data_IF_249216563748
#
_entry.id   IF_249216563748
#
_cell.length_a   1.000
_cell.length_b   1.000
_cell.length_c   1.000
_cell.angle_alpha   90.00
_cell.angle_beta   90.00
_cell.angle_gamma   90.00
#
_symmetry.space_group_name_H-M   'P 1'
#
loop_
_entity.id
_entity.type
_entity.pdbx_description
1 polymer ?
#
# COMPACT_ATOMS: atom_id res chain seq x y z
N UNK A 1 -23.24 89.11 17.87
CA UNK A 1 -23.76 88.17 19.38
C UNK A 1 -24.39 86.97 19.06
N UNK A 2 -23.81 85.70 18.91
CA UNK A 2 -23.86 84.82 20.11
C UNK A 2 -25.23 84.44 20.31
N UNK A 3 -25.38 82.87 20.25
CA UNK A 3 -24.80 81.89 20.93
C UNK A 3 -25.46 80.74 20.46
N UNK A 4 -25.18 79.37 21.04
CA UNK A 4 -26.18 77.95 20.54
C UNK A 4 -26.23 77.06 19.46
N UNK A 5 -25.50 76.37 19.33
CA UNK A 5 -25.23 75.45 19.51
C UNK A 5 -25.84 74.36 19.49
N UNK A 6 -25.34 73.90 18.10
CA UNK A 6 -25.65 72.36 17.53
C UNK A 6 -24.27 71.30 17.18
N UNK A 7 -24.06 71.01 18.19
CA UNK A 7 -23.24 70.17 17.99
C UNK A 7 -23.67 68.77 18.86
N UNK A 8 -24.74 67.89 18.55
CA UNK A 8 -24.88 66.24 18.95
C UNK A 8 -24.13 65.73 18.04
N UNK A 9 -22.85 65.63 18.42
CA UNK A 9 -21.86 64.39 17.66
C UNK A 9 -22.64 63.56 18.19
N UNK A 10 -23.23 62.39 17.35
CA UNK A 10 -23.68 61.51 16.93
C UNK A 10 -22.20 60.04 16.87
N UNK A 11 -22.06 60.19 18.22
CA UNK A 11 -20.96 59.05 18.72
C UNK A 11 -21.17 57.56 18.07
N UNK A 12 -21.50 57.31 17.22
CA UNK A 12 -21.95 56.59 16.68
C UNK A 12 -20.52 55.62 16.32
N UNK A 13 -19.81 54.62 17.75
CA UNK A 13 -19.04 53.90 18.45
C UNK A 13 -19.43 52.68 17.09
N UNK A 14 -18.58 52.89 16.09
CA UNK A 14 -17.73 51.76 15.87
C UNK A 14 -17.42 50.66 16.71
N UNK A 15 -18.52 49.89 17.29
CA UNK A 15 -17.60 48.95 18.26
C UNK A 15 -16.82 48.21 16.99
N UNK A 16 -15.58 47.86 16.76
CA UNK A 16 -15.32 46.47 15.91
C UNK A 16 -16.24 45.75 15.94
N UNK A 17 -16.77 45.05 15.07
CA UNK A 17 -17.20 43.82 14.96
C UNK A 17 -16.31 43.25 15.39
N UNK A 18 -16.29 42.44 16.74
CA UNK A 18 -15.52 41.28 16.86
C UNK A 18 -15.94 40.50 16.07
N UNK A 19 -15.45 39.84 15.02
CA UNK A 19 -15.51 38.78 14.16
C UNK A 19 -16.13 37.55 15.03
N UNK A 20 -17.37 37.33 15.15
CA UNK A 20 -18.02 35.47 15.72
C UNK A 20 -16.76 35.06 14.79
N UNK A 21 -16.45 34.40 15.99
CA UNK A 21 -15.07 33.69 15.49
C UNK A 21 -16.04 31.94 16.19
N UNK A 22 -17.26 32.13 15.94
CA UNK A 22 -18.46 31.00 16.47
C UNK A 22 -18.95 31.05 15.48
N UNK A 23 -19.24 31.51 14.01
CA UNK A 23 -19.86 30.84 12.92
C UNK A 23 -18.93 30.09 12.23
N UNK A 24 -18.68 28.78 12.26
CA UNK A 24 -17.63 28.05 11.38
C UNK A 24 -16.98 28.49 10.36
N UNK A 25 -15.37 29.17 10.71
CA UNK A 25 -14.39 28.85 9.73
C UNK A 25 -14.70 27.11 9.19
N UNK A 26 -14.28 26.87 7.85
CA UNK A 26 -14.77 25.67 7.24
C UNK A 26 -12.58 24.92 7.54
N UNK A 27 -12.58 23.79 8.06
CA UNK A 27 -11.42 23.45 9.10
C UNK A 27 -9.90 23.63 8.28
N UNK A 28 -10.34 24.17 6.91
CA UNK A 28 -9.12 24.36 5.90
C UNK A 28 -9.24 26.07 5.37
N UNK A 29 -8.53 27.28 6.43
CA UNK A 29 -8.53 28.56 5.90
C UNK A 29 -7.41 28.82 5.84
N UNK A 30 -6.65 30.14 5.73
CA UNK A 30 -5.55 30.87 5.91
C UNK A 30 -4.98 30.37 7.43
N UNK A 31 -5.70 30.47 8.38
CA UNK A 31 -5.43 30.91 9.75
C UNK A 31 -5.42 29.35 10.81
N UNK A 32 -5.85 28.51 9.71
CA UNK A 32 -6.21 27.01 10.44
C UNK A 32 -5.94 25.90 9.90
N UNK A 33 -5.76 25.36 8.74
CA UNK A 33 -5.15 24.30 8.53
C UNK A 33 -4.76 24.72 6.77
N UNK A 34 -4.01 25.83 6.19
CA UNK A 34 -3.55 26.07 5.01
C UNK A 34 -2.90 25.23 4.21
N UNK A 35 -2.18 24.29 4.72
CA UNK A 35 -1.74 23.37 4.48
C UNK A 35 -2.37 22.02 3.62
N UNK A 36 -3.44 22.28 3.93
CA UNK A 36 -4.52 21.05 3.16
C UNK A 36 -4.83 21.99 1.51
N UNK A 37 -5.16 22.91 2.16
CA UNK A 37 -5.54 24.25 0.31
C UNK A 37 -4.71 23.24 -0.76
N UNK A 38 -3.67 23.24 -0.90
CA UNK A 38 -2.92 22.52 -2.11
C UNK A 38 -2.32 21.44 -2.13
N UNK A 39 -2.90 20.59 -1.16
CA UNK A 39 -2.82 18.90 -1.42
C UNK A 39 -4.08 18.61 -2.86
N UNK A 40 -3.42 17.67 -3.35
CA UNK A 40 -4.02 16.78 -4.70
C UNK A 40 -4.92 16.10 -3.66
N UNK A 41 -6.48 16.28 -4.49
CA UNK A 41 -7.36 15.68 -4.46
C UNK A 41 -7.16 14.18 -4.59
N UNK A 42 -7.53 13.14 -3.84
CA UNK A 42 -6.87 11.83 -3.99
C UNK A 42 -8.36 10.71 -3.28
N UNK A 43 -9.18 11.84 -2.57
CA UNK A 43 -10.79 10.88 -2.45
C UNK A 43 -11.12 11.23 -3.49
N UNK A 44 -12.69 11.04 -3.70
CA UNK A 44 -13.64 11.21 -4.48
C UNK A 44 -14.19 12.79 -4.11
N UNK A 45 -14.80 13.55 -5.52
CA UNK A 45 -15.54 14.75 -5.04
C UNK A 45 -16.40 14.62 -3.85
N UNK A 46 -16.25 16.03 -2.90
CA UNK A 46 -17.54 15.46 -2.30
C UNK A 46 -17.09 15.15 -0.85
N UNK A 47 -16.18 14.23 -0.88
CA UNK A 47 -16.06 14.20 0.73
C UNK A 47 -14.79 15.25 1.13
N UNK A 48 -15.50 15.51 2.68
CA UNK A 48 -14.74 16.17 3.48
C UNK A 48 -14.39 15.43 4.42
N UNK A 49 -13.82 16.56 5.37
CA UNK A 49 -13.28 16.10 7.09
C UNK A 49 -13.86 14.95 7.64
N UNK A 50 -15.38 15.55 7.56
CA UNK A 50 -16.41 14.87 8.81
C UNK A 50 -16.93 13.30 7.73
N UNK A 51 -16.26 13.35 7.06
CA UNK A 51 -16.33 12.00 6.56
C UNK A 51 -15.64 10.97 6.62
N UNK A 52 -14.38 11.20 7.75
CA UNK A 52 -13.67 10.63 8.71
C UNK A 52 -13.57 11.11 10.17
N UNK A 53 -13.51 12.89 10.13
CA UNK A 53 -13.28 12.68 11.64
C UNK A 53 -14.65 12.73 12.34
N UNK A 54 -14.46 12.45 13.74
CA UNK A 54 -15.23 13.17 14.63
C UNK A 54 -15.25 14.64 14.97
N UNK A 55 -16.28 14.91 14.43
CA UNK A 55 -16.51 16.80 14.70
C UNK A 55 -17.04 16.60 16.48
N UNK A 56 -16.35 16.28 17.31
CA UNK A 56 -16.11 16.47 18.58
C UNK A 56 -16.03 17.97 19.03
N UNK A 57 -16.57 19.05 19.32
CA UNK A 57 -16.23 20.31 19.32
C UNK A 57 -15.08 21.35 19.16
N UNK A 58 -14.74 21.74 18.44
CA UNK A 58 -13.51 22.15 18.16
C UNK A 58 -12.62 22.95 18.84
N UNK A 59 -12.61 22.20 19.80
CA UNK A 59 -11.45 22.86 21.21
C UNK A 59 -9.92 22.73 20.66
N UNK A 60 -9.47 21.88 19.52
CA UNK A 60 -8.36 21.77 19.33
C UNK A 60 -7.21 22.56 18.40
N UNK A 61 -7.54 23.53 18.33
CA UNK A 61 -6.76 25.18 18.65
C UNK A 61 -5.77 24.89 19.09
N UNK A 62 -4.26 25.77 19.34
CA UNK A 62 -3.22 25.92 19.90
C UNK A 62 -2.85 25.26 21.63
N UNK A 63 -3.09 23.76 21.24
CA UNK A 63 -3.00 23.38 22.13
C UNK A 63 -3.79 21.81 22.72
N UNK A 64 -4.99 21.97 21.93
CA UNK A 64 -6.36 21.37 22.13
C UNK A 64 -5.94 19.36 21.80
N UNK A 65 -7.24 18.65 21.47
CA UNK A 65 -6.90 17.83 20.80
C UNK A 65 -6.97 17.24 19.78
N UNK A 66 -6.10 16.81 19.08
CA UNK A 66 -6.60 16.82 17.18
C UNK A 66 -7.85 15.54 17.43
N UNK A 67 -8.76 15.96 15.98
CA UNK A 67 -9.84 15.38 15.71
C UNK A 67 -9.83 13.97 15.79
N UNK A 68 -10.82 13.17 16.51
CA UNK A 68 -10.79 11.59 16.77
C UNK A 68 -11.08 11.45 15.12
N UNK A 69 -10.45 10.10 14.77
CA UNK A 69 -10.75 9.17 13.36
C UNK A 69 -12.11 8.74 13.74
N UNK A 70 -13.18 8.54 13.07
CA UNK A 70 -14.19 7.31 13.19
C UNK A 70 -12.97 5.86 13.26
N UNK A 71 -14.06 5.01 14.19
CA UNK A 71 -13.35 3.42 14.07
C UNK A 71 -13.52 3.07 12.36
N UNK A 72 -12.97 2.10 12.24
CA UNK A 72 -12.74 1.24 11.05
C UNK A 72 -13.08 2.66 9.44
N UNK A 73 -13.01 3.49 9.60
CA UNK A 73 -13.62 4.20 8.64
C UNK A 73 -12.84 4.23 7.60
N UNK A 74 -11.32 3.22 6.79
CA UNK A 74 -11.79 3.27 5.81
C UNK A 74 -12.37 1.93 5.32
N UNK A 75 -12.63 1.16 5.77
CA UNK A 75 -13.58 0.19 5.82
C UNK A 75 -14.98 0.31 5.25
N UNK A 76 -15.47 0.94 6.01
CA UNK A 76 -17.14 2.04 5.12
C UNK A 76 -16.60 2.06 4.13
N UNK A 77 -15.66 2.91 3.13
CA UNK A 77 -16.04 3.04 2.05
C UNK A 77 -15.29 1.63 0.95
N UNK A 78 -13.98 1.28 2.03
CA UNK A 78 -13.27 -0.12 0.98
C UNK A 78 -13.02 -0.92 1.20
N UNK A 79 -14.47 -2.05 1.94
CA UNK A 79 -14.74 -3.47 2.06
C UNK A 79 -14.10 -4.40 1.45
N UNK A 80 -14.03 -3.92 -0.03
CA UNK A 80 -13.09 -4.86 -0.62
C UNK A 80 -12.27 -5.68 -0.47
N UNK A 81 -11.71 -4.63 0.08
CA UNK A 81 -9.67 -4.67 0.41
C UNK A 81 -10.05 -5.81 1.66
N UNK A 82 -10.67 -6.17 2.12
CA UNK A 82 -10.98 -6.90 3.49
C UNK A 82 -11.48 -8.51 3.04
N UNK A 83 -11.68 -8.31 1.85
CA UNK A 83 -12.36 -10.01 1.11
C UNK A 83 -10.93 -11.18 0.98
N UNK A 84 -9.88 -10.49 0.52
CA UNK A 84 -9.03 -11.71 0.79
C UNK A 84 -9.01 -12.89 1.57
N UNK A 85 -8.84 -13.94 1.39
CA UNK A 85 -8.51 -14.98 2.69
C UNK A 85 -7.13 -15.07 3.34
N UNK A 86 -6.51 -14.76 2.82
CA UNK A 86 -5.20 -14.27 3.92
C UNK A 86 -5.01 -12.71 3.68
N UNK A 87 -5.00 -12.34 4.29
CA UNK A 87 -4.76 -10.55 4.44
C UNK A 87 -3.43 -10.65 4.86
N UNK A 88 -2.74 -9.24 4.48
CA UNK A 88 -0.99 -8.43 4.78
C UNK A 88 -1.59 -8.25 6.55
N UNK A 89 -0.81 -8.19 7.23
CA UNK A 89 -0.84 -7.97 8.72
C UNK A 89 -1.12 -6.70 8.90
N UNK A 90 -0.12 -5.52 8.08
CA UNK A 90 -0.97 -4.32 8.39
C UNK A 90 -1.57 -3.90 8.21
N UNK A 91 -2.42 -4.89 7.35
CA UNK A 91 -4.47 -4.64 6.74
C UNK A 91 -5.09 -4.85 7.64
N UNK A 92 -4.72 -6.24 8.65
CA UNK A 92 -5.48 -7.14 9.54
C UNK A 92 -6.06 -6.13 10.61
N UNK A 93 -5.00 -5.24 10.87
CA UNK A 93 -5.45 -4.31 12.20
C UNK A 93 -5.91 -3.02 11.52
N UNK A 94 -6.40 -3.18 10.81
CA UNK A 94 -6.62 -1.57 10.00
C UNK A 94 -6.31 -0.50 9.98
N UNK A 95 -4.79 -0.70 9.89
CA UNK A 95 -3.41 0.06 10.58
C UNK A 95 -3.16 0.64 8.62
N UNK A 96 -4.28 1.15 7.83
CA UNK A 96 -3.81 0.91 6.84
C UNK A 96 -3.01 2.72 6.59
N UNK A 97 -2.92 3.39 7.36
CA UNK A 97 -1.98 4.48 7.57
C UNK A 97 -0.58 4.36 7.60
N UNK A 98 -0.16 2.98 8.12
CA UNK A 98 1.04 2.35 8.25
C UNK A 98 1.72 2.34 6.78
N UNK A 99 0.76 2.69 5.79
CA UNK A 99 0.96 2.71 4.20
C UNK A 99 0.68 3.80 3.19
N UNK A 100 -0.16 4.01 3.85
CA UNK A 100 -1.17 5.13 3.07
C UNK A 100 -1.10 6.66 4.06
N UNK A 101 -0.92 7.73 3.30
CA UNK A 101 -1.32 8.89 4.36
C UNK A 101 -2.69 9.67 3.74
N UNK A 102 -3.85 9.56 4.24
CA UNK A 102 -5.43 10.11 4.31
C UNK A 102 -5.54 11.13 3.54
N UNK A 103 -4.32 12.41 3.94
CA UNK A 103 -4.83 13.38 4.05
C UNK A 103 -3.79 14.09 2.73
N UNK A 104 -3.45 13.10 1.42
CA UNK A 104 -2.54 13.23 0.21
C UNK A 104 -1.26 13.95 0.91
N UNK A 105 -0.14 13.58 0.37
CA UNK A 105 1.25 14.47 0.34
C UNK A 105 2.29 13.58 -0.42
N UNK A 106 2.34 12.27 -0.75
CA UNK A 106 3.15 11.33 -1.20
C UNK A 106 2.64 10.59 -2.55
N UNK A 107 3.26 10.69 -3.36
CA UNK A 107 2.69 9.52 -4.74
C UNK A 107 1.62 9.46 -5.04
N UNK A 108 1.52 8.53 -6.04
CA UNK A 108 0.43 7.69 -6.41
C UNK A 108 -0.10 6.86 -4.84
N UNK A 109 -1.18 7.18 -5.03
CA UNK A 109 -2.52 5.97 -4.16
C UNK A 109 -1.73 6.46 -2.99
N UNK A 110 -1.33 7.55 -2.36
CA UNK A 110 -1.54 8.27 -1.07
C UNK A 110 -0.16 7.51 -0.43
N UNK A 111 0.95 6.66 -0.94
CA UNK A 111 2.17 6.18 -0.66
C UNK A 111 3.26 7.15 -0.20
N UNK A 112 3.23 7.20 1.31
CA UNK A 112 4.68 8.33 1.70
C UNK A 112 6.05 7.47 1.12
N UNK A 113 6.15 6.51 0.17
CA UNK A 113 7.39 6.14 -0.47
C UNK A 113 7.37 5.43 -1.70
N UNK A 114 8.23 5.40 -2.61
CA UNK A 114 8.50 4.27 -3.79
C UNK A 114 7.95 3.30 -4.29
N UNK A 115 6.84 3.22 -4.57
CA UNK A 115 6.03 1.71 -4.76
C UNK A 115 6.06 1.91 -6.56
N UNK A 116 6.49 0.55 -7.31
CA UNK A 116 6.44 0.43 -8.85
C UNK A 116 4.59 -0.19 -8.83
N UNK A 117 3.38 0.60 -9.71
CA UNK A 117 2.50 -0.22 -10.14
C UNK A 117 2.55 -1.02 -11.14
N UNK A 118 3.91 -0.83 -11.61
CA UNK A 118 4.30 -1.45 -13.16
C UNK A 118 4.77 -3.29 -12.56
N UNK A 119 4.40 -4.19 -13.35
CA UNK A 119 5.06 -5.67 -13.42
C UNK A 119 5.88 -5.81 -13.30
N UNK A 120 6.86 -5.29 -14.40
CA UNK A 120 8.19 -5.09 -14.62
C UNK A 120 8.77 -4.11 -14.85
N UNK A 121 10.20 -3.95 -13.58
CA UNK A 121 10.57 -3.13 -13.49
C UNK A 121 12.45 -3.36 -14.04
N UNK A 122 13.45 -2.65 -13.98
CA UNK A 122 14.66 -2.59 -14.35
C UNK A 122 14.90 -2.17 -12.46
N UNK A 123 15.60 -3.34 -11.99
CA UNK A 123 16.23 -3.40 -10.28
C UNK A 123 17.27 -2.14 -10.39
N UNK A 124 16.21 -1.27 -9.17
CA UNK A 124 16.81 -0.30 -8.51
C UNK A 124 15.84 -0.56 -7.27
N UNK A 125 17.32 -0.47 -5.83
CA UNK A 125 16.95 -0.40 -4.44
C UNK A 125 15.63 0.17 -3.97
N UNK A 126 15.50 1.51 -4.81
CA UNK A 126 14.64 2.55 -4.47
C UNK A 126 13.36 2.06 -4.93
N UNK A 127 13.05 1.22 -5.83
CA UNK A 127 11.74 1.07 -6.34
C UNK A 127 10.91 0.26 -5.54
N UNK A 128 11.76 -0.17 -4.44
CA UNK A 128 11.04 -0.83 -3.37
C UNK A 128 11.33 -0.52 -1.91
N UNK A 129 11.40 0.59 -2.12
CA UNK A 129 11.68 1.87 -0.87
C UNK A 129 10.36 1.31 0.08
N UNK A 130 9.24 1.23 -0.03
CA UNK A 130 8.15 1.27 0.71
C UNK A 130 8.20 0.19 1.10
N UNK A 131 8.46 -1.16 0.51
CA UNK A 131 8.66 -2.73 0.92
C UNK A 131 9.42 -3.12 2.44
N UNK A 132 10.90 -2.11 1.85
CA UNK A 132 12.17 -2.02 2.54
C UNK A 132 11.91 -1.44 3.80
N UNK A 133 10.51 -0.93 4.37
CA UNK A 133 10.44 -0.31 5.65
C UNK A 133 10.31 -0.96 6.48
N UNK A 134 9.85 -2.50 6.36
CA UNK A 134 9.61 -3.78 7.38
C UNK A 134 10.17 -4.87 6.66
N UNK A 135 10.28 -4.94 5.20
CA UNK A 135 11.11 -6.27 4.90
C UNK A 135 12.48 -6.04 4.27
N UNK A 136 13.40 -7.19 4.76
CA UNK A 136 14.79 -7.09 4.50
C UNK A 136 15.15 -7.06 3.54
N UNK A 137 16.05 -6.30 3.13
CA UNK A 137 16.83 -5.72 1.94
C UNK A 137 17.85 -7.45 1.11
N UNK A 138 18.38 -7.86 2.46
CA UNK A 138 19.00 -9.56 2.24
C UNK A 138 18.09 -10.14 1.29
N UNK A 139 16.31 -10.15 1.27
CA UNK A 139 15.56 -10.73 0.16
C UNK A 139 16.25 -10.84 -1.40
N UNK A 140 17.17 -9.67 -1.69
CA UNK A 140 17.51 -9.39 -3.20
C UNK A 140 18.75 -9.12 -3.18
N UNK A 141 19.45 -8.70 -2.09
CA UNK A 141 21.06 -8.38 -2.11
C UNK A 141 21.91 -9.50 -2.70
N UNK A 142 21.33 -11.07 -2.36
CA UNK A 142 22.89 -11.76 -2.45
C UNK A 142 22.36 -12.73 -3.37
N UNK A 143 22.89 -13.22 -5.01
CA UNK A 143 22.42 -14.43 -5.47
C UNK A 143 22.78 -15.74 -4.98
N UNK A 144 23.08 -15.81 -4.06
CA UNK A 144 23.15 -17.21 -3.17
C UNK A 144 23.41 -16.61 -1.71
N UNK A 145 22.25 -17.27 -0.89
CA UNK A 145 22.39 -17.54 0.33
C UNK A 145 21.68 -18.62 0.67
N UNK A 146 22.01 -18.99 2.29
CA UNK A 146 21.90 -19.52 3.21
C UNK A 146 20.59 -19.68 4.55
N UNK A 147 21.05 -18.01 4.74
CA UNK A 147 19.83 -17.36 5.98
C UNK A 147 18.87 -17.00 5.26
N UNK A 148 19.15 -16.32 4.18
CA UNK A 148 17.94 -15.44 3.71
C UNK A 148 17.45 -15.87 2.48
N UNK A 149 16.10 -15.04 2.37
CA UNK A 149 14.68 -16.03 2.05
C UNK A 149 14.39 -17.73 1.69
N UNK A 150 13.57 -17.70 2.01
CA UNK A 150 12.77 -19.41 2.30
C UNK A 150 12.32 -19.69 0.72
N UNK A 151 12.06 -18.80 -0.30
CA UNK A 151 11.94 -18.80 -2.22
C UNK A 151 13.72 -19.05 -2.54
N UNK A 152 13.97 -19.93 -2.28
CA UNK A 152 15.24 -20.37 -2.97
C UNK A 152 15.30 -21.83 -2.96
N UNK A 153 16.26 -22.24 -4.15
CA UNK A 153 16.68 -23.43 -4.22
C UNK A 153 17.91 -24.44 -3.91
N UNK A 154 18.26 -24.62 -2.93
CA UNK A 154 19.39 -25.02 -1.94
C UNK A 154 19.59 -23.70 -1.59
N UNK A 155 21.31 -22.95 -1.89
CA UNK A 155 21.54 -21.67 -1.98
C UNK A 155 21.25 -20.35 -2.64
N UNK A 156 20.47 -21.12 -3.38
CA UNK A 156 20.64 -19.88 -5.16
C UNK A 156 18.87 -19.00 -4.23
N UNK A 157 19.05 -17.84 -4.03
CA UNK A 157 17.99 -17.23 -4.07
C UNK A 157 16.92 -16.78 -5.66
N UNK A 158 16.00 -16.99 -4.91
CA UNK A 158 15.04 -17.07 -6.85
C UNK A 158 14.29 -16.23 -6.19
N UNK A 159 14.15 -15.21 -5.61
CA UNK A 159 14.02 -13.70 -5.45
C UNK A 159 15.18 -12.69 -5.75
N UNK A 160 16.19 -13.38 -5.93
CA UNK A 160 17.29 -12.40 -6.78
C UNK A 160 17.19 -12.30 -8.10
N UNK A 161 17.21 -13.58 -8.57
CA UNK A 161 16.60 -14.25 -9.70
C UNK A 161 15.31 -13.28 -10.61
N UNK A 162 14.56 -13.35 -9.58
CA UNK A 162 13.42 -12.75 -10.61
C UNK A 162 13.46 -11.13 -10.51
N UNK A 163 13.95 -10.23 -9.25
CA UNK A 163 13.55 -9.06 -9.04
C UNK A 163 14.88 -8.36 -9.47
N UNK A 164 16.56 -9.05 -9.26
CA UNK A 164 17.43 -8.17 -9.53
C UNK A 164 18.23 -8.69 -11.14
N UNK A 165 17.13 -8.05 -12.36
CA UNK A 165 17.35 -8.08 -13.55
C UNK A 165 17.53 -6.48 -14.02
N UNK A 166 18.74 -6.32 -14.67
CA UNK A 166 18.85 -4.66 -15.51
C UNK A 166 17.73 -4.72 -16.38
N UNK A 167 17.21 -5.82 -16.66
CA UNK A 167 16.27 -5.36 -18.17
C UNK A 167 15.11 -6.71 -17.68
N UNK A 168 13.44 -5.72 -16.90
CA UNK A 168 12.53 -6.90 -16.87
C UNK A 168 12.21 -7.67 -15.80
N UNK A 169 13.10 -7.04 -14.47
CA UNK A 169 12.93 -7.66 -13.22
C UNK A 169 11.46 -7.27 -12.96
N UNK A 170 11.06 -8.64 -12.04
CA UNK A 170 9.91 -8.79 -11.64
C UNK A 170 9.28 -7.79 -10.51
N UNK A 171 8.30 -6.82 -10.74
CA UNK A 171 7.72 -5.99 -9.06
C UNK A 171 7.53 -7.16 -8.12
N UNK A 172 7.62 -6.50 -7.08
CA UNK A 172 6.82 -7.53 -5.81
C UNK A 172 5.39 -7.75 -6.07
N UNK A 173 4.58 -6.88 -6.78
CA UNK A 173 3.14 -6.83 -6.91
C UNK A 173 2.71 -7.74 -8.43
N UNK A 174 3.86 -8.34 -8.89
CA UNK A 174 3.71 -9.55 -9.70
C UNK A 174 3.36 -10.69 -9.10
N UNK A 175 4.16 -11.12 -7.69
CA UNK A 175 3.70 -12.45 -6.95
C UNK A 175 3.29 -12.10 -6.29
N UNK A 176 3.00 -10.78 -5.58
CA UNK A 176 2.78 -10.77 -4.38
C UNK A 176 1.32 -9.86 -4.24
N UNK A 177 -0.06 -10.14 -3.04
CA UNK A 177 -1.30 -9.05 -2.77
C UNK A 177 -0.64 -8.56 -1.70
N UNK A 178 -0.52 -7.16 -1.78
CA UNK A 178 0.04 -6.13 -1.02
C UNK A 178 -1.02 -5.93 -0.08
N UNK A 179 -2.32 -6.25 -0.35
CA UNK A 179 -3.35 -5.98 1.07
C UNK A 179 -3.77 -7.49 2.09
N UNK A 180 -3.61 -8.30 0.67
CA UNK A 180 -4.02 -9.67 0.91
C UNK A 180 -3.87 -10.42 -0.26
N UNK A 181 -4.18 -11.98 -0.79
CA UNK A 181 -3.84 -12.91 -1.40
C UNK A 181 -4.76 -13.94 -1.28
N UNK A 182 -5.09 -14.64 -1.90
CA UNK A 182 -5.42 -15.88 -2.07
C UNK A 182 -4.63 -17.14 -1.72
N UNK A 183 -3.23 -17.25 -1.82
CA UNK A 183 -2.61 -18.03 -1.68
C UNK A 183 -1.84 -17.76 -0.31
N UNK A 184 -0.87 -18.99 0.55
CA UNK A 184 -0.13 -18.65 1.79
C UNK A 184 1.20 -17.86 0.65
N UNK A 185 1.86 -17.11 1.72
CA UNK A 185 3.02 -16.26 1.64
C UNK A 185 2.40 -14.81 0.76
N UNK A 186 0.98 -14.40 0.63
CA UNK A 186 0.96 -13.53 -0.17
C UNK A 186 0.69 -13.47 -1.36
N UNK A 187 0.62 -14.95 -2.13
CA UNK A 187 1.04 -15.36 -3.85
C UNK A 187 -0.59 -14.40 -4.21
N UNK A 188 -0.54 -13.91 -5.32
CA UNK A 188 -1.67 -13.55 -6.08
C UNK A 188 -1.98 -14.77 -6.86
N UNK A 189 -2.99 -14.78 -6.94
CA UNK A 189 -4.01 -15.56 -7.15
C UNK A 189 -3.70 -15.76 -8.97
N UNK A 190 -3.55 -14.61 -9.76
CA UNK A 190 -3.34 -14.48 -11.33
C UNK A 190 -2.77 -13.29 -11.48
N UNK A 191 -2.26 -12.98 -12.67
CA UNK A 191 -1.45 -11.60 -13.00
C UNK A 191 -2.10 -11.70 -14.00
N UNK A 192 -2.71 -10.15 -14.03
CA UNK A 192 -3.34 -10.01 -15.63
C UNK A 192 -2.42 -9.31 -16.53
N UNK A 193 -2.40 -9.68 -17.87
CA UNK A 193 -1.45 -9.03 -19.20
C UNK A 193 -2.56 -8.78 -20.01
N UNK A 194 -2.90 -7.27 -20.22
CA UNK A 194 -4.14 -7.39 -21.13
C UNK A 194 -5.37 -7.92 -20.46
N UNK A 195 -6.12 -8.16 -21.28
CA UNK A 195 -7.43 -9.31 -21.03
C UNK A 195 -7.39 -10.88 -20.52
N UNK A 196 -5.34 -11.59 -20.55
CA UNK A 196 -5.54 -12.61 -20.26
C UNK A 196 -4.80 -12.20 -18.82
N UNK A 197 -5.88 -13.24 -18.30
CA UNK A 197 -5.50 -13.64 -16.42
C UNK A 197 -4.47 -14.95 -16.60
N UNK A 198 -3.02 -14.78 -16.02
CA UNK A 198 -2.20 -15.95 -16.01
C UNK A 198 -2.32 -15.87 -14.76
N UNK A 199 -2.78 -17.70 -14.21
CA UNK A 199 -2.51 -18.52 -12.81
C UNK A 199 -1.46 -18.30 -12.42
N UNK A 200 -0.82 -17.91 -11.23
CA UNK A 200 0.60 -18.34 -10.72
C UNK A 200 0.35 -19.42 -10.04
N UNK A 201 -0.97 -19.89 -9.57
CA UNK A 201 -1.32 -21.49 -8.47
C UNK A 201 -0.30 -21.86 -7.97
N UNK A 202 0.50 -21.03 -7.29
CA UNK A 202 1.67 -21.11 -5.89
C UNK A 202 1.09 -22.73 -5.31
N UNK A 203 2.08 -23.91 -5.17
CA UNK A 203 1.36 -24.61 -4.06
C UNK A 203 3.02 -25.20 -3.47
N UNK A 204 2.87 -24.76 -1.80
CA UNK A 204 3.54 -24.79 -1.22
C UNK A 204 3.93 -26.31 -0.70
N UNK A 205 5.28 -26.00 -0.63
CA UNK A 205 5.95 -27.78 0.71
C UNK A 205 6.67 -27.57 1.55
N UNK A 206 6.65 -28.24 2.25
CA UNK A 206 7.66 -28.06 3.62
C UNK A 206 8.86 -26.78 3.32
N UNK A 207 10.12 -27.24 2.61
CA UNK A 207 10.68 -26.91 2.40
C UNK A 207 10.84 -26.43 0.98
N UNK A 208 9.42 -25.59 0.56
CA UNK A 208 9.58 -25.13 -1.08
C UNK A 208 8.47 -24.85 -1.34
N UNK A 209 8.30 -25.14 -2.53
CA UNK A 209 7.20 -24.69 -3.83
C UNK A 209 7.47 -25.07 -5.17
N UNK A 210 6.39 -24.77 -5.59
CA UNK A 210 6.07 -24.39 -7.05
C UNK A 210 5.27 -23.52 -7.80
N UNK A 211 4.79 -22.97 -9.07
CA UNK A 211 4.45 -22.12 -9.55
C UNK A 211 3.27 -22.95 -10.71
N UNK A 212 2.42 -22.28 -11.13
CA UNK A 212 1.92 -22.83 -12.79
C UNK A 212 2.74 -22.26 -13.65
N UNK A 213 3.24 -23.29 -14.93
CA UNK A 213 3.75 -22.62 -16.61
C UNK A 213 2.90 -21.89 -16.57
N UNK A 214 2.69 -20.25 -16.17
CA UNK A 214 2.66 -19.05 -16.85
C UNK A 214 3.65 -18.53 -17.58
N UNK A 215 4.79 -18.10 -17.15
CA UNK A 215 6.03 -17.49 -17.29
C UNK A 215 7.24 -18.18 -17.88
N UNK A 216 7.16 -19.57 -17.25
CA UNK A 216 8.20 -20.71 -17.60
C UNK A 216 7.59 -21.90 -17.47
N UNK A 217 8.25 -22.86 -18.00
CA UNK A 217 8.06 -24.17 -17.74
C UNK A 217 7.82 -24.83 -16.23
N UNK A 218 6.97 -25.39 -15.63
CA UNK A 218 6.58 -25.64 -14.23
C UNK A 218 7.72 -25.83 -13.80
N UNK A 219 8.31 -25.21 -12.81
CA UNK A 219 9.46 -25.24 -11.85
C UNK A 219 9.29 -25.68 -10.19
N UNK A 220 9.61 -26.34 -9.58
CA UNK A 220 9.64 -26.66 -8.04
C UNK A 220 10.95 -26.15 -8.07
N UNK A 221 10.91 -25.92 -6.40
CA UNK A 221 12.13 -25.24 -5.79
C UNK A 221 11.91 -26.03 -3.84
N UNK A 222 13.42 -26.05 -4.03
CA UNK A 222 13.35 -26.65 -2.39
C UNK A 222 14.55 -26.37 -1.69
N UNK A 223 14.92 -25.70 -0.86
CA UNK A 223 15.62 -25.19 0.04
C UNK A 223 16.88 -26.13 0.47
N UNK A 224 16.47 -27.50 1.28
CA UNK A 224 17.24 -27.90 1.53
C UNK A 224 17.94 -28.98 0.49
N UNK A 225 17.22 -28.70 -0.72
CA UNK A 225 18.47 -29.76 -2.07
C UNK A 225 19.44 -29.48 -1.88
N UNK A 226 20.45 -30.66 -2.08
CA UNK A 226 22.29 -30.41 -2.10
C UNK A 226 22.69 -29.80 -3.32
N UNK A 227 23.61 -28.47 -3.65
CA UNK A 227 22.97 -27.42 -4.73
C UNK A 227 23.89 -28.50 -5.80
N UNK A 228 22.70 -29.37 -6.38
CA UNK A 228 23.45 -29.55 -8.10
C UNK A 228 23.10 -28.33 -9.00
N UNK A 229 23.76 -28.06 -9.46
CA UNK A 229 24.05 -26.67 -10.42
C UNK A 229 23.06 -27.59 -11.53
N UNK A 230 22.16 -27.60 -12.23
CA UNK A 230 21.49 -27.62 -12.86
C UNK A 230 19.90 -27.74 -13.51
N UNK A 231 19.58 -27.39 -14.31
CA UNK A 231 18.16 -26.94 -14.78
C UNK A 231 17.02 -27.53 -13.66
N UNK A 232 16.27 -26.53 -13.07
CA UNK A 232 15.13 -27.19 -12.71
C UNK A 232 14.40 -28.18 -12.77
N UNK A 233 14.54 -29.34 -12.07
CA UNK A 233 13.37 -30.78 -12.32
C UNK A 233 12.27 -30.32 -12.54
N UNK A 234 11.89 -30.73 -13.92
CA UNK A 234 10.38 -30.62 -14.38
C UNK A 234 9.82 -31.52 -13.03
N UNK A 235 8.31 -31.19 -12.84
CA UNK A 235 7.51 -31.43 -12.03
C UNK A 235 7.18 -33.30 -12.91
N UNK A 236 7.13 -34.74 -11.71
CA UNK A 236 6.80 -35.49 -11.71
C UNK A 236 5.20 -35.52 -13.13
N UNK A 237 5.13 -35.81 -14.12
CA UNK A 237 3.78 -35.84 -14.77
C UNK A 237 3.07 -37.19 -13.93
N UNK A 238 2.14 -36.68 -13.23
CA UNK A 238 1.43 -37.65 -12.55
C UNK A 238 0.31 -38.22 -13.84
N UNK A 239 0.36 -37.85 -14.81
CA UNK A 239 -0.75 -38.69 -15.99
C UNK A 239 -0.08 -39.82 -17.02
N UNK A 240 0.69 -40.50 -16.49
CA UNK A 240 1.37 -41.70 -17.37
C UNK A 240 0.60 -42.92 -16.30
N UNK A 241 -1.17 -43.14 -16.66
CA UNK A 241 -1.86 -44.20 -16.24
C UNK A 241 -0.49 -45.16 -16.91
N UNK A 242 0.15 -46.43 -16.47
CA UNK A 242 0.14 -47.61 -16.71
C UNK A 242 -0.59 -48.31 -17.65
N UNK A 243 -0.80 -48.23 -19.12
CA UNK A 243 -1.71 -49.14 -19.53
C UNK A 243 -0.40 -50.54 -20.11
N UNK A 244 -0.27 -51.32 -19.14
CA UNK A 244 0.36 -52.56 -19.14
C UNK A 244 0.18 -53.42 -20.36
N UNK A 245 1.06 -53.97 -20.68
CA UNK A 245 1.10 -54.83 -21.76
C UNK A 245 0.24 -56.28 -21.52
N UNK A 246 -0.54 -56.88 -22.87
CA UNK A 246 -1.17 -57.97 -22.96
C UNK A 246 -1.40 -58.15 -24.13
#
# INVERSE_FOLDING_TARGET
MMLFTVLLALFLTLLPLVDDCRAQPACVTEACHSGFQDKTAMHPEGKGCADCHLEVADDHGAGGKKPVLLEDMCASCHEDVFRHRIMHSPVTNTSCRLCHNPHGDMGKKLLPDTYSTELFINYDENAYKLCFSCHKRDLLMFPDTSYSTGFRNGIHNLHYLHVNKPNRGRSCKLCHGIHGAEQEKLMADAVSFGDWRMPVAFRKTESGGSCAPGCHQPRQYDRNARGEVGQGQAAPNENKKEGGAS
#
